data_IF_715176665716
#
_entry.id   IF_715176665716
#
_cell.length_a   1.000
_cell.length_b   1.000
_cell.length_c   1.000
_cell.angle_alpha   90.00
_cell.angle_beta   90.00
_cell.angle_gamma   90.00
#
_symmetry.space_group_name_H-M   'P 1'
#
loop_
_entity.id
_entity.type
_entity.pdbx_description
1 polymer ?
#
# COMPACT_ATOMS: atom_id res chain seq x y z
N UNK A 1 -23.07 56.64 42.03
CA UNK A 1 -23.14 56.02 41.10
C UNK A 1 -22.46 55.76 40.01
N UNK A 2 -22.37 54.16 40.17
CA UNK A 2 -21.39 53.38 39.96
C UNK A 2 -21.95 52.70 38.61
N UNK A 3 -20.83 53.14 37.36
CA UNK A 3 -20.80 53.15 36.03
C UNK A 3 -20.14 51.80 35.50
N UNK A 4 -20.77 50.37 35.24
CA UNK A 4 -20.10 49.38 35.36
C UNK A 4 -20.03 49.61 33.33
N UNK A 5 -18.96 49.41 32.94
CA UNK A 5 -18.36 49.17 31.53
C UNK A 5 -18.62 47.53 31.80
N UNK A 6 -19.27 47.09 30.32
CA UNK A 6 -19.29 45.56 30.28
C UNK A 6 -18.31 45.90 29.10
N UNK A 7 -17.25 45.26 29.47
CA UNK A 7 -16.51 45.15 28.02
C UNK A 7 -16.99 43.90 27.25
N UNK A 8 -17.40 44.20 25.98
CA UNK A 8 -18.07 43.27 25.27
C UNK A 8 -16.77 42.44 24.60
N UNK A 9 -16.26 41.37 24.55
CA UNK A 9 -15.04 40.75 23.70
C UNK A 9 -15.70 40.24 22.67
N UNK A 10 -15.64 40.84 21.26
CA UNK A 10 -15.83 40.28 20.33
C UNK A 10 -15.08 39.12 19.61
N UNK A 11 -15.19 38.07 20.20
CA UNK A 11 -14.24 36.98 19.16
C UNK A 11 -15.25 37.01 18.14
N UNK A 12 -14.27 37.64 17.06
CA UNK A 12 -14.12 37.24 15.74
C UNK A 12 -13.42 35.90 15.54
N UNK A 13 -14.25 35.30 15.61
CA UNK A 13 -13.61 33.47 14.86
C UNK A 13 -13.20 33.76 13.65
N UNK A 14 -11.92 33.83 12.85
CA UNK A 14 -11.88 33.73 11.78
C UNK A 14 -12.43 32.23 11.07
N UNK A 15 -13.68 32.40 10.83
CA UNK A 15 -14.33 30.98 9.92
C UNK A 15 -13.69 31.29 8.19
N UNK A 16 -12.53 30.32 8.17
CA UNK A 16 -12.18 30.52 7.30
C UNK A 16 -12.92 29.97 6.42
N UNK A 17 -13.13 30.43 5.00
CA UNK A 17 -14.11 30.09 4.10
C UNK A 17 -13.88 28.24 4.07
N UNK A 18 -15.39 27.84 3.72
CA UNK A 18 -15.98 26.54 3.02
C UNK A 18 -14.89 26.10 1.70
N UNK A 19 -13.70 25.03 1.98
CA UNK A 19 -13.94 24.61 1.04
C UNK A 19 -14.65 23.77 0.13
N UNK A 20 -14.33 23.99 -1.63
CA UNK A 20 -14.96 22.63 -2.14
C UNK A 20 -14.04 21.52 -2.37
N UNK A 21 -14.76 20.24 -2.13
CA UNK A 21 -13.95 19.33 -2.67
C UNK A 21 -13.05 19.65 -4.60
N UNK A 22 -13.88 20.02 -5.12
CA UNK A 22 -13.22 20.84 -6.41
C UNK A 22 -12.18 21.91 -6.53
N UNK A 23 -12.12 22.54 -5.00
CA UNK A 23 -10.76 23.00 -5.02
C UNK A 23 -9.99 22.85 -4.71
N UNK A 24 -9.38 21.24 -4.47
CA UNK A 24 -8.44 20.48 -4.25
C UNK A 24 -8.23 19.65 -5.53
N UNK A 25 -7.49 20.59 -6.22
CA UNK A 25 -7.24 20.07 -7.71
C UNK A 25 -5.61 20.93 -8.35
N UNK A 26 -5.00 21.47 -7.02
CA UNK A 26 -3.66 21.59 -7.49
C UNK A 26 -2.39 20.64 -6.96
N UNK A 27 -1.75 19.50 -7.89
CA UNK A 27 -1.18 18.32 -7.76
C UNK A 27 0.14 19.04 -6.70
N UNK A 28 0.08 18.06 -5.70
CA UNK A 28 1.34 18.50 -5.08
C UNK A 28 2.38 17.69 -5.67
N UNK A 29 2.36 16.08 -5.92
CA UNK A 29 3.08 14.87 -6.67
C UNK A 29 2.17 14.62 -7.70
N UNK A 30 2.99 14.59 -8.77
CA UNK A 30 2.88 14.16 -10.48
C UNK A 30 3.37 12.64 -10.19
N UNK A 31 2.94 11.26 -9.83
CA UNK A 31 3.18 10.07 -9.98
C UNK A 31 3.95 9.84 -11.40
N UNK A 32 5.06 8.99 -11.54
CA UNK A 32 5.43 9.15 -13.32
C UNK A 32 5.23 7.69 -13.38
N UNK A 33 5.20 6.64 -12.64
CA UNK A 33 5.07 5.04 -12.97
C UNK A 33 4.27 4.83 -12.11
N UNK A 34 3.76 5.45 -11.25
CA UNK A 34 1.91 4.40 -9.91
C UNK A 34 0.80 5.33 -10.91
N UNK A 35 -0.05 4.82 -11.04
CA UNK A 35 -1.41 4.54 -11.63
C UNK A 35 -2.47 4.90 -10.73
N UNK A 36 -2.23 4.34 -9.48
CA UNK A 36 -3.30 4.20 -8.50
C UNK A 36 -3.17 5.07 -7.33
N UNK A 37 -2.91 6.41 -7.42
CA UNK A 37 -2.79 7.50 -6.29
C UNK A 37 -2.64 9.12 -6.90
N UNK A 38 -2.78 10.11 -6.37
CA UNK A 38 -2.70 11.51 -6.44
C UNK A 38 -3.02 11.63 -5.27
N UNK A 39 -1.83 13.29 -5.27
CA UNK A 39 -1.40 14.27 -3.71
C UNK A 39 -2.27 15.19 -4.41
N UNK A 40 -3.04 15.71 -3.70
CA UNK A 40 -3.50 17.44 -4.59
C UNK A 40 -3.87 17.80 -3.09
N UNK A 41 -3.85 19.66 -3.07
CA UNK A 41 -3.94 20.92 -2.38
C UNK A 41 -5.11 21.72 -2.83
N UNK A 42 -5.69 22.23 -2.17
CA UNK A 42 -6.50 23.73 -2.63
C UNK A 42 -5.32 24.54 -2.27
N UNK A 43 -5.43 25.99 -3.25
CA UNK A 43 -4.64 26.76 -3.59
C UNK A 43 -4.91 27.98 -1.92
N UNK A 44 -3.72 28.31 -1.25
CA UNK A 44 -3.65 28.81 -0.07
C UNK A 44 -3.82 27.49 1.78
N UNK A 45 -4.06 26.34 0.90
CA UNK A 45 -4.22 25.40 2.26
C UNK A 45 -3.32 24.51 2.33
N UNK A 46 -3.11 24.37 3.62
CA UNK A 46 -2.41 23.23 4.19
C UNK A 46 -2.80 21.61 4.08
N UNK A 47 -4.02 21.64 3.98
CA UNK A 47 -4.46 20.42 4.00
C UNK A 47 -4.31 19.76 2.60
N UNK A 48 -4.15 17.98 2.30
CA UNK A 48 -4.46 17.54 1.33
C UNK A 48 -4.80 16.32 1.57
N UNK A 49 -5.62 16.39 0.38
CA UNK A 49 -5.98 15.42 -0.20
C UNK A 49 -5.36 14.32 -1.03
N UNK A 50 -5.68 12.73 -0.42
CA UNK A 50 -4.79 11.79 -1.03
C UNK A 50 -6.30 10.75 -1.87
N UNK A 51 -6.58 10.98 -3.16
CA UNK A 51 -7.34 9.88 -3.91
C UNK A 51 -6.71 8.89 -4.13
N UNK A 52 -7.55 7.29 -3.90
CA UNK A 52 -6.57 6.18 -4.53
C UNK A 52 -7.68 5.82 -5.26
N UNK A 53 -7.61 5.31 -6.43
CA UNK A 53 -8.18 5.10 -7.93
C UNK A 53 -8.28 3.59 -7.80
N UNK A 54 -9.39 2.80 -8.10
CA UNK A 54 -9.19 1.49 -8.09
C UNK A 54 -8.48 0.43 -6.82
N UNK A 55 -8.67 0.52 -5.66
CA UNK A 55 -7.77 0.25 -4.52
C UNK A 55 -7.68 -1.22 -4.38
N UNK A 56 -8.85 -2.21 -5.52
CA UNK A 56 -8.43 -3.26 -5.49
C UNK A 56 -8.75 -3.91 -6.90
N UNK A 57 -8.60 -5.82 -7.08
CA UNK A 57 -8.55 -6.03 -8.44
C UNK A 57 -10.10 -5.91 -8.82
N UNK A 58 -10.22 -5.75 -9.96
CA UNK A 58 -11.47 -5.96 -10.54
C UNK A 58 -12.62 -4.38 -9.88
N UNK A 59 -11.98 -3.70 -9.51
CA UNK A 59 -12.75 -2.29 -9.25
C UNK A 59 -12.42 -1.54 -10.88
N UNK A 60 -13.48 -0.71 -11.07
CA UNK A 60 -13.51 -0.12 -12.43
C UNK A 60 -14.44 1.28 -11.56
N UNK A 61 -13.63 2.52 -11.65
CA UNK A 61 -14.25 3.74 -11.67
C UNK A 61 -14.48 3.74 -10.20
N UNK A 62 -13.68 3.32 -9.47
CA UNK A 62 -13.64 3.52 -7.93
C UNK A 62 -12.53 4.43 -7.51
N UNK A 63 -12.91 5.35 -6.63
CA UNK A 63 -12.33 6.07 -5.71
C UNK A 63 -12.83 6.24 -4.37
N UNK A 64 -11.66 5.85 -3.79
CA UNK A 64 -11.31 6.68 -2.42
C UNK A 64 -10.96 7.55 -1.84
N UNK A 65 -10.83 8.03 -0.88
CA UNK A 65 -10.49 9.23 -0.44
C UNK A 65 -9.79 9.67 0.81
N UNK A 66 -8.66 10.15 1.27
CA UNK A 66 -8.52 10.40 2.38
C UNK A 66 -8.20 12.23 2.90
N UNK A 67 -8.49 12.51 3.60
CA UNK A 67 -8.39 14.41 3.95
C UNK A 67 -7.35 14.49 4.96
N UNK A 68 -6.65 15.03 5.12
CA UNK A 68 -5.24 15.12 6.01
C UNK A 68 -5.67 16.67 6.57
N UNK A 69 -6.29 16.91 6.95
CA UNK A 69 -6.57 18.30 7.96
C UNK A 69 -5.40 18.69 8.81
N UNK A 70 -4.82 19.43 8.22
CA UNK A 70 -3.56 20.60 8.80
C UNK A 70 -4.16 22.17 9.40
N UNK A 71 -3.30 22.24 10.19
CA UNK A 71 -3.49 23.95 10.74
C UNK A 71 -5.25 23.55 11.45
N UNK A 72 -5.58 23.19 11.71
CA UNK A 72 -7.33 22.97 11.50
C UNK A 72 -8.40 23.18 10.76
N UNK A 73 -7.65 23.27 9.71
CA UNK A 73 -8.77 23.77 8.14
C UNK A 73 -9.73 23.24 8.35
N UNK A 74 -10.78 23.03 7.69
CA UNK A 74 -12.20 22.91 7.47
C UNK A 74 -12.37 21.52 6.66
N UNK A 75 -12.87 20.43 7.09
CA UNK A 75 -13.65 19.37 5.69
C UNK A 75 -14.03 20.09 4.79
N UNK A 76 -13.45 19.69 3.34
CA UNK A 76 -14.21 20.10 2.21
C UNK A 76 -15.86 20.10 2.63
N UNK A 77 -16.69 21.01 1.77
CA UNK A 77 -18.68 20.48 2.01
C UNK A 77 -18.25 19.50 1.28
N UNK A 78 -19.21 18.39 1.45
CA UNK A 78 -20.11 17.28 1.29
C UNK A 78 -18.85 16.44 0.46
N UNK A 79 -17.21 15.94 1.77
CA UNK A 79 -16.57 15.20 1.32
C UNK A 79 -17.27 14.41 1.90
N UNK A 80 -16.97 13.19 1.41
CA UNK A 80 -17.49 11.60 1.71
C UNK A 80 -16.72 10.85 2.01
N UNK A 81 -15.49 11.01 1.96
CA UNK A 81 -13.82 10.08 2.49
C UNK A 81 -13.70 10.15 3.67
N UNK A 82 -12.43 9.42 3.98
CA UNK A 82 -11.82 9.52 5.70
C UNK A 82 -11.38 10.72 5.74
N UNK A 83 -10.95 11.41 6.84
CA UNK A 83 -10.50 12.34 7.84
C UNK A 83 -9.42 12.00 8.51
N UNK A 84 -8.54 12.20 8.38
CA UNK A 84 -7.53 12.32 9.41
C UNK A 84 -6.77 13.52 10.14
N UNK A 85 -6.73 13.82 10.84
CA UNK A 85 -6.63 15.53 11.99
C UNK A 85 -5.45 15.21 12.13
N UNK A 86 -4.41 16.17 11.14
CA UNK A 86 -2.64 15.89 11.27
C UNK A 86 -2.09 14.50 10.42
N UNK A 87 -1.01 15.05 10.86
CA UNK A 87 0.19 13.37 10.55
C UNK A 87 -0.63 12.66 11.29
N UNK A 88 -0.42 10.89 10.38
CA UNK A 88 -0.84 10.20 11.32
C UNK A 88 0.92 9.88 11.70
N UNK A 89 0.14 9.34 13.61
CA UNK A 89 1.02 9.63 14.76
C UNK A 89 1.20 7.67 14.95
N UNK A 90 -0.02 7.24 14.91
CA UNK A 90 -0.52 5.64 15.63
C UNK A 90 -0.94 4.85 13.99
N UNK A 91 0.04 4.09 13.40
CA UNK A 91 -0.47 3.78 12.39
C UNK A 91 -0.42 1.73 12.82
N UNK A 92 -1.71 1.26 12.13
CA UNK A 92 -2.01 -0.24 12.05
C UNK A 92 -1.90 0.09 10.51
N UNK A 93 -0.77 -0.81 10.19
CA UNK A 93 -0.44 -1.61 9.21
C UNK A 93 -0.94 -2.99 8.99
N UNK A 94 -1.76 -3.24 7.67
CA UNK A 94 -2.19 -4.20 7.34
C UNK A 94 -1.59 -5.78 6.56
N UNK A 95 -0.40 -4.70 5.97
CA UNK A 95 0.69 -5.52 5.11
C UNK A 95 2.15 -5.01 5.26
N UNK A 96 2.96 -5.74 5.37
CA UNK A 96 4.21 -6.13 5.41
C UNK A 96 4.79 -4.96 4.51
N UNK A 97 4.44 -4.78 3.16
CA UNK A 97 4.39 -3.65 1.97
C UNK A 97 4.52 -1.91 2.56
N UNK A 98 3.40 -2.09 3.50
CA UNK A 98 3.11 -1.24 3.81
C UNK A 98 4.13 -0.76 5.38
N UNK A 99 4.71 -1.77 5.91
CA UNK A 99 5.85 -1.63 7.36
C UNK A 99 7.43 -1.16 6.33
N UNK A 100 7.65 -1.71 4.90
CA UNK A 100 8.89 -1.16 3.97
C UNK A 100 8.22 -0.24 3.44
N UNK A 101 7.62 0.46 3.39
CA UNK A 101 7.72 2.11 3.06
C UNK A 101 7.74 2.88 4.20
N UNK A 102 7.33 2.58 5.29
CA UNK A 102 7.77 3.56 6.58
C UNK A 102 8.76 3.03 6.63
N UNK A 103 9.58 2.31 6.69
CA UNK A 103 11.05 2.22 6.83
C UNK A 103 11.92 2.73 6.37
N UNK A 104 11.71 2.90 5.46
CA UNK A 104 12.41 3.31 4.01
C UNK A 104 12.97 5.07 4.20
N UNK A 105 11.43 5.58 5.21
CA UNK A 105 11.57 6.88 5.38
C UNK A 105 12.10 6.75 6.81
N UNK A 106 11.90 5.94 7.61
CA UNK A 106 12.44 6.08 8.84
C UNK A 106 11.43 6.57 9.85
N UNK A 107 10.07 6.05 10.00
CA UNK A 107 8.65 6.42 10.31
C UNK A 107 8.24 5.26 10.61
N UNK A 108 9.34 3.79 10.48
CA UNK A 108 8.60 2.50 11.39
C UNK A 108 7.95 2.90 12.53
N UNK A 109 8.29 3.50 13.78
CA UNK A 109 8.26 3.90 15.42
C UNK A 109 6.96 4.36 15.24
N UNK A 110 6.02 4.89 14.13
CA UNK A 110 4.64 5.29 14.26
C UNK A 110 3.63 4.06 13.82
N UNK A 111 4.23 2.62 13.44
CA UNK A 111 3.22 1.75 13.67
C UNK A 111 3.15 1.17 15.08
N UNK A 112 2.07 0.68 15.32
CA UNK A 112 1.68 0.80 16.29
C UNK A 112 0.98 -0.94 16.45
N UNK A 113 0.71 -1.36 15.76
CA UNK A 113 -0.15 -2.76 15.23
C UNK A 113 0.22 -3.35 13.71
N UNK A 114 0.14 -4.60 13.75
CA UNK A 114 0.31 -4.90 12.45
C UNK A 114 -0.55 -6.27 12.06
N UNK A 115 -0.88 -6.74 10.91
CA UNK A 115 -1.52 -8.09 10.71
C UNK A 115 -0.10 -8.98 10.50
N UNK A 116 -0.29 -10.34 11.19
CA UNK A 116 0.58 -11.40 11.65
C UNK A 116 1.58 -10.84 11.65
N UNK A 117 2.08 -10.46 13.20
CA UNK A 117 3.54 -10.10 13.73
C UNK A 117 4.57 -11.24 13.12
N UNK A 118 4.22 -12.45 13.37
CA UNK A 118 4.80 -14.07 12.72
C UNK A 118 6.03 -13.55 11.64
N UNK A 119 5.08 -12.99 10.51
CA UNK A 119 4.99 -12.83 9.29
C UNK A 119 6.10 -11.84 9.10
N UNK A 120 6.17 -10.78 9.94
CA UNK A 120 6.83 -9.66 9.68
C UNK A 120 8.37 -9.78 9.85
N UNK A 121 8.94 -9.66 8.80
CA UNK A 121 10.76 -9.75 8.76
C UNK A 121 11.51 -8.27 9.63
N UNK A 122 10.64 -7.27 9.30
CA UNK A 122 11.59 -5.94 9.84
C UNK A 122 11.95 -5.51 10.67
N UNK A 123 13.32 -5.29 11.64
CA UNK A 123 14.07 -5.61 12.50
C UNK A 123 13.76 -4.72 13.56
N UNK A 124 13.10 -3.51 13.31
CA UNK A 124 12.46 -2.32 13.95
C UNK A 124 10.96 -2.83 14.38
N UNK A 125 10.51 -3.52 13.88
CA UNK A 125 9.20 -4.10 13.87
C UNK A 125 9.69 -5.25 15.30
N UNK A 126 10.41 -6.20 14.60
CA UNK A 126 10.79 -7.57 15.89
C UNK A 126 10.84 -6.85 17.15
N UNK A 127 12.44 -5.79 16.76
CA UNK A 127 12.54 -5.38 18.35
C UNK A 127 12.10 -4.97 19.51
N UNK A 128 10.54 -4.33 19.09
CA UNK A 128 9.60 -4.26 19.08
C UNK A 128 8.35 -4.50 19.42
N UNK A 129 8.48 -6.19 19.41
CA UNK A 129 7.43 -7.14 19.48
C UNK A 129 6.48 -7.29 20.57
N UNK A 130 6.81 -6.84 21.68
CA UNK A 130 6.40 -7.02 22.42
C UNK A 130 5.34 -5.88 23.04
N UNK A 131 5.82 -4.95 22.13
CA UNK A 131 4.42 -3.66 22.49
C UNK A 131 4.06 -3.37 20.91
N UNK A 132 4.29 -4.38 20.09
CA UNK A 132 3.64 -4.02 18.49
C UNK A 132 2.16 -5.51 18.86
N UNK A 133 0.96 -4.42 18.87
CA UNK A 133 -0.36 -5.55 18.57
C UNK A 133 -0.20 -5.91 17.32
N UNK A 134 -0.66 -7.39 17.31
CA UNK A 134 -0.73 -8.29 16.51
C UNK A 134 -2.22 -8.14 16.50
N UNK A 135 -2.69 -7.51 15.56
CA UNK A 135 -4.25 -7.34 15.34
C UNK A 135 -5.17 -8.16 14.48
N UNK A 136 -4.64 -9.54 14.18
CA UNK A 136 -4.67 -10.56 13.50
C UNK A 136 -5.09 -9.96 11.89
N UNK A 137 -5.93 -11.39 10.87
CA UNK A 137 -6.40 -11.22 9.81
C UNK A 137 -7.54 -10.74 9.41
N UNK A 138 -7.31 -10.37 7.93
CA UNK A 138 -8.61 -10.02 7.50
C UNK A 138 -10.03 -11.70 7.51
N UNK A 139 -10.67 -11.09 8.18
CA UNK A 139 -11.97 -12.46 8.90
C UNK A 139 -11.48 -12.75 9.53
N UNK A 140 -10.40 -12.70 10.58
CA UNK A 140 -10.39 -12.57 12.33
C UNK A 140 -9.59 -11.77 12.86
N UNK A 141 -10.42 -10.34 13.22
CA UNK A 141 -9.50 -8.91 13.76
C UNK A 141 -10.02 -9.08 15.00
N UNK A 142 -9.09 -8.69 15.71
CA UNK A 142 -9.06 -8.24 17.00
C UNK A 142 -9.17 -7.07 17.08
N UNK A 143 -10.92 -6.51 16.81
CA UNK A 143 -11.09 -5.21 16.98
C UNK A 143 -10.82 -4.55 18.25
N UNK A 144 -10.86 -5.24 19.38
CA UNK A 144 -10.47 -5.08 21.12
C UNK A 144 -9.22 -4.23 21.21
N UNK A 145 -8.18 -5.21 20.50
CA UNK A 145 -6.83 -4.89 20.73
C UNK A 145 -6.69 -3.67 19.62
N UNK A 146 -7.59 -3.48 18.39
CA UNK A 146 -6.94 -2.18 17.73
C UNK A 146 -7.72 -1.21 18.04
N UNK A 147 -8.68 -0.90 18.91
CA UNK A 147 -9.17 0.10 19.72
C UNK A 147 -8.35 0.31 20.43
N UNK A 148 -7.55 -0.69 21.22
CA UNK A 148 -6.61 -0.37 22.86
C UNK A 148 -5.49 0.19 22.21
N UNK A 149 -4.89 0.00 20.97
CA UNK A 149 -3.93 0.31 20.12
C UNK A 149 -4.18 2.18 19.86
N UNK A 150 -5.67 2.23 20.13
CA UNK A 150 -5.66 3.73 19.81
C UNK A 150 -5.25 4.52 17.96
N UNK A 151 -5.35 3.74 17.25
CA UNK A 151 -4.89 4.48 16.13
C UNK A 151 -5.16 4.85 15.32
N UNK A 152 -4.50 6.51 14.74
CA UNK A 152 -5.06 7.67 14.08
C UNK A 152 -5.13 7.16 12.24
N UNK A 153 -4.54 5.99 12.21
CA UNK A 153 -5.20 5.53 10.50
C UNK A 153 -4.58 3.91 10.63
N UNK A 154 -5.30 3.83 9.67
CA UNK A 154 -5.51 2.04 9.22
C UNK A 154 -5.00 1.69 7.93
N UNK A 155 -3.76 1.26 7.37
CA UNK A 155 -3.49 1.07 6.30
C UNK A 155 -4.29 -0.32 5.75
N UNK A 156 -4.70 -0.11 4.98
CA UNK A 156 -5.77 -1.25 4.45
C UNK A 156 -5.19 -1.80 2.52
N UNK A 157 -5.70 -2.53 2.42
CA UNK A 157 -5.41 -3.18 0.88
C UNK A 157 -6.50 -4.24 1.08
N UNK A 158 -7.09 -4.16 -0.37
CA UNK A 158 -8.36 -5.20 -0.74
C UNK A 158 -7.67 -6.12 -1.77
N UNK A 159 -8.47 -6.88 -2.12
CA UNK A 159 -8.18 -8.54 -3.37
C UNK A 159 -8.96 -8.24 -4.12
N UNK A 160 -10.30 -8.96 -3.71
CA UNK A 160 -11.17 -9.03 -4.71
C UNK A 160 -12.64 -8.55 -3.90
N UNK A 161 -12.43 -7.26 -3.87
CA UNK A 161 -13.36 -6.13 -3.48
C UNK A 161 -12.55 -5.24 -2.23
N UNK A 162 -13.77 -4.28 -1.62
CA UNK A 162 -13.20 -3.41 -0.29
C UNK A 162 -12.83 -4.65 0.88
N UNK A 163 -12.09 -4.24 1.36
CA UNK A 163 -11.63 -4.92 2.80
C UNK A 163 -12.77 -5.29 3.96
N UNK A 164 -13.17 -6.53 4.63
CA UNK A 164 -14.12 -6.88 4.86
C UNK A 164 -13.75 -5.96 6.27
N UNK A 165 -13.08 -5.23 6.73
CA UNK A 165 -12.84 -4.37 7.63
C UNK A 165 -13.05 -2.89 7.39
N UNK A 166 -13.59 -2.61 6.62
CA UNK A 166 -14.01 -1.09 6.20
C UNK A 166 -15.05 -0.32 6.89
N UNK A 167 -16.23 -1.61 7.05
CA UNK A 167 -17.35 -1.27 7.51
C UNK A 167 -17.12 -1.37 9.00
N UNK A 168 -16.93 -2.14 9.66
CA UNK A 168 -16.42 -1.96 11.04
C UNK A 168 -15.29 -0.74 11.51
N UNK A 169 -14.08 -0.56 10.99
CA UNK A 169 -13.75 0.90 10.51
C UNK A 169 -14.52 2.49 10.82
N UNK A 170 -15.61 1.96 9.97
CA UNK A 170 -16.33 3.22 9.61
C UNK A 170 -17.15 3.14 10.95
N UNK A 171 -17.79 2.26 11.43
CA UNK A 171 -18.52 2.02 12.46
C UNK A 171 -17.79 3.20 13.90
N UNK A 172 -16.34 2.07 14.07
CA UNK A 172 -15.34 2.80 14.96
C UNK A 172 -14.81 3.98 14.97
N UNK A 173 -15.29 4.84 13.97
CA UNK A 173 -14.50 6.33 13.78
C UNK A 173 -13.22 6.18 13.07
N UNK A 174 -12.89 4.79 12.95
CA UNK A 174 -10.78 4.86 12.73
C UNK A 174 -10.55 5.17 11.44
N UNK A 175 -10.11 5.91 10.99
CA UNK A 175 -9.75 6.53 10.05
C UNK A 175 -8.74 5.58 9.19
N UNK A 176 -9.20 5.27 8.05
CA UNK A 176 -8.60 4.15 6.63
C UNK A 176 -7.81 4.59 5.74
N UNK A 177 -6.73 4.45 5.15
CA UNK A 177 -6.35 4.14 3.27
C UNK A 177 -6.08 3.22 3.26
N UNK A 178 -6.61 2.99 2.11
CA UNK A 178 -6.39 2.03 1.33
C UNK A 178 -4.81 1.77 0.03
N UNK A 179 -3.97 1.02 -0.02
CA UNK A 179 -2.25 0.94 -0.44
C UNK A 179 -2.71 0.17 -1.43
N UNK A 180 -2.94 0.84 -2.83
CA UNK A 180 -3.16 -0.61 -4.19
C UNK A 180 -1.74 -0.33 -4.74
N UNK A 181 -0.64 -0.79 -3.87
CA UNK A 181 1.20 -0.52 -4.70
C UNK A 181 1.12 -2.04 -5.24
N UNK A 182 0.08 -3.04 -5.05
CA UNK A 182 0.09 -4.13 -5.19
C UNK A 182 -0.53 -4.63 -6.72
N UNK A 183 -1.71 -3.34 -7.09
CA UNK A 183 -1.98 -3.64 -8.11
C UNK A 183 -1.35 -2.56 -9.70
N UNK A 184 0.17 -1.94 -8.76
CA UNK A 184 0.50 -1.43 -10.42
C UNK A 184 1.03 -2.27 -11.31
N UNK A 185 1.44 -2.06 -12.37
CA UNK A 185 1.64 -2.97 -13.47
C UNK A 185 3.75 -3.26 -13.37
N UNK A 186 4.09 -1.96 -12.55
CA UNK A 186 5.81 -1.78 -12.73
C UNK A 186 6.26 -1.79 -11.80
N UNK A 187 7.37 -2.33 -11.09
CA UNK A 187 8.29 -2.42 -10.09
C UNK A 187 8.32 -0.73 -9.36
N UNK A 188 8.51 0.12 -10.49
CA UNK A 188 8.37 1.17 -10.09
C UNK A 188 7.53 2.15 -9.69
N UNK A 189 5.98 1.96 -9.71
CA UNK A 189 4.76 2.02 -9.79
C UNK A 189 4.60 1.80 -8.31
N UNK A 190 4.59 0.29 -8.44
CA UNK A 190 4.79 0.09 -6.62
C UNK A 190 5.65 0.16 -5.76
N UNK A 191 6.79 0.82 -5.93
CA UNK A 191 8.05 1.39 -5.43
C UNK A 191 7.05 3.23 -5.03
N UNK A 192 6.50 4.08 -6.01
CA UNK A 192 5.88 5.17 -5.84
C UNK A 192 5.06 5.47 -4.72
N UNK A 193 4.37 4.13 -4.51
CA UNK A 193 3.42 4.36 -3.54
C UNK A 193 3.97 4.78 -1.83
N UNK A 194 5.44 4.73 -1.82
CA UNK A 194 6.33 5.17 -0.80
C UNK A 194 5.96 6.83 -0.53
N UNK A 195 5.97 7.72 -1.93
CA UNK A 195 5.46 9.00 -1.68
C UNK A 195 4.15 8.96 -1.45
N UNK A 196 2.83 8.51 -1.23
CA UNK A 196 1.82 8.69 -0.81
C UNK A 196 1.57 8.43 0.42
N UNK A 197 2.44 7.62 0.83
CA UNK A 197 2.61 6.96 2.36
C UNK A 197 3.45 8.05 3.29
N UNK A 198 4.32 8.73 2.49
CA UNK A 198 5.22 9.50 3.11
C UNK A 198 4.32 11.22 3.46
N UNK A 199 2.80 11.27 2.35
CA UNK A 199 2.55 12.34 2.70
C UNK A 199 1.72 12.35 3.96
N UNK A 200 0.77 11.07 4.15
CA UNK A 200 -0.15 10.69 5.13
C UNK A 200 0.70 10.69 7.05
N UNK A 201 1.97 10.92 6.51
CA UNK A 201 2.79 10.88 7.57
C UNK A 201 3.92 11.83 8.06
N UNK A 202 3.42 13.32 6.88
CA UNK A 202 4.09 14.51 6.77
C UNK A 202 5.75 14.47 6.22
N UNK A 203 6.03 13.74 5.76
CA UNK A 203 7.28 13.31 4.83
C UNK A 203 7.11 13.23 4.11
N UNK A 204 6.62 14.00 2.93
CA UNK A 204 6.62 14.00 1.28
C UNK A 204 7.89 14.10 1.06
N UNK A 205 8.20 15.36 1.01
CA UNK A 205 9.81 15.38 0.93
C UNK A 205 10.81 14.54 1.13
N UNK A 206 10.62 13.78 2.01
CA UNK A 206 11.25 12.49 2.05
C UNK A 206 11.11 11.27 1.39
N UNK A 207 9.87 11.42 1.34
CA UNK A 207 9.81 10.19 0.24
C UNK A 207 10.04 10.51 -1.24
N UNK A 208 9.85 11.37 -1.78
CA UNK A 208 10.04 11.86 -3.16
C UNK A 208 11.32 11.97 -3.22
N UNK A 209 12.95 12.03 -1.88
CA UNK A 209 14.08 12.15 -1.78
C UNK A 209 14.60 10.60 -2.10
N UNK A 210 13.69 9.53 -0.96
CA UNK A 210 14.51 8.09 -1.22
C UNK A 210 13.38 7.82 -2.78
N UNK A 211 12.61 7.85 -3.55
CA UNK A 211 11.95 6.93 -4.46
C UNK A 211 13.09 7.79 -5.63
N UNK A 212 13.36 8.98 -5.92
CA UNK A 212 14.25 9.74 -6.67
C UNK A 212 15.64 8.87 -7.33
N UNK A 213 16.09 7.92 -5.90
CA UNK A 213 16.88 6.76 -6.43
C UNK A 213 16.43 6.26 -6.47
N UNK A 214 15.53 5.24 -6.57
CA UNK A 214 14.89 3.77 -6.81
C UNK A 214 15.01 3.92 -8.77
N UNK A 215 13.90 4.64 -9.59
CA UNK A 215 14.54 4.44 -11.41
C UNK A 215 15.52 4.36 -11.38
N UNK A 216 16.64 5.46 -10.67
CA UNK A 216 18.27 5.45 -11.51
C UNK A 216 18.57 4.25 -11.33
N UNK A 217 18.61 3.66 -10.41
CA UNK A 217 19.35 2.19 -9.97
C UNK A 217 18.72 0.82 -11.07
N UNK A 218 17.19 1.33 -11.06
CA UNK A 218 16.68 -0.29 -11.34
C UNK A 218 17.00 0.16 -12.91
N UNK A 219 16.83 1.14 -13.64
CA UNK A 219 17.18 1.47 -14.83
C UNK A 219 18.75 1.46 -15.39
N UNK A 220 19.45 1.56 -14.33
CA UNK A 220 20.99 1.31 -14.80
C UNK A 220 21.19 -0.80 -14.80
N UNK A 221 20.45 -1.12 -13.72
CA UNK A 221 20.79 -2.91 -13.67
C UNK A 221 19.82 -3.08 -15.18
N UNK A 222 18.20 -2.73 -15.44
CA UNK A 222 18.23 -3.26 -16.18
C UNK A 222 18.81 -3.23 -17.86
N UNK A 223 19.22 -2.00 -17.96
CA UNK A 223 20.18 -1.95 -18.93
C UNK A 223 21.53 -2.53 -19.12
N UNK A 224 21.92 -2.77 -18.25
CA UNK A 224 23.45 -3.71 -17.53
C UNK A 224 22.63 -5.26 -17.95
N UNK A 225 21.67 -5.72 -17.89
CA UNK A 225 21.24 -6.92 -18.18
C UNK A 225 20.89 -7.12 -19.70
N UNK A 226 19.80 -5.81 -20.37
CA UNK A 226 19.08 -6.26 -21.73
C UNK A 226 20.48 -6.22 -22.85
N UNK A 227 22.12 -5.85 -22.25
CA UNK A 227 23.21 -5.85 -22.61
C UNK A 227 23.83 -7.43 -22.71
N UNK A 228 24.13 -7.89 -21.51
CA UNK A 228 24.51 -9.27 -20.93
C UNK A 228 23.53 -10.65 -21.34
N UNK A 229 22.48 -10.30 -21.23
CA UNK A 229 21.68 -11.65 -21.49
C UNK A 229 21.35 -11.85 -22.69
N UNK A 230 21.43 -13.09 -23.62
CA UNK A 230 21.84 -13.50 -25.07
C UNK A 230 20.69 -14.38 -24.87
N UNK A 231 20.36 -15.54 -23.70
CA UNK A 231 19.35 -16.16 -23.99
C UNK A 231 18.43 -16.28 -23.07
N UNK A 232 17.46 -15.88 -22.70
CA UNK A 232 16.42 -15.44 -21.23
C UNK A 232 16.24 -17.25 -20.82
N UNK A 233 16.41 -16.93 -19.36
CA UNK A 233 15.60 -18.83 -18.79
C UNK A 233 14.78 -18.30 -18.77
N UNK A 234 13.62 -19.30 -18.69
CA UNK A 234 12.05 -19.62 -18.44
C UNK A 234 12.25 -19.46 -17.09
N UNK A 235 11.09 -18.97 -16.52
CA UNK A 235 11.00 -18.95 -15.10
C UNK A 235 9.61 -18.99 -14.95
N UNK A 236 9.49 -19.94 -13.55
CA UNK A 236 8.17 -20.05 -13.08
C UNK A 236 8.12 -19.93 -11.69
N UNK A 237 6.32 -19.19 -11.49
CA UNK A 237 6.77 -18.03 -10.60
C UNK A 237 5.27 -19.03 -9.49
N UNK A 238 5.66 -19.02 -8.16
CA UNK A 238 4.58 -19.21 -6.88
C UNK A 238 4.72 -20.71 -6.80
N UNK A 239 4.24 -20.83 -5.84
CA UNK A 239 4.03 -22.04 -4.79
C UNK A 239 2.22 -22.57 -5.19
N UNK A 240 2.01 -24.62 -4.62
CA UNK A 240 0.85 -24.09 -4.94
C UNK A 240 0.19 -23.98 -3.48
N UNK A 241 -1.13 -23.46 -3.98
CA UNK A 241 -2.02 -23.20 -2.82
C UNK A 241 -3.56 -23.76 -2.63
N UNK A 242 -3.56 -24.75 -1.84
CA UNK A 242 -4.52 -25.83 -2.02
C UNK A 242 -4.32 -26.87 -3.21
N UNK A 243 -5.51 -27.31 -3.81
CA UNK A 243 -5.41 -27.92 -5.17
C UNK A 243 -5.13 -26.97 -6.39
N UNK A 244 -4.60 -26.22 -6.28
CA UNK A 244 -4.56 -24.49 -7.50
C UNK A 244 -3.13 -23.90 -7.35
N UNK A 245 -2.80 -23.66 -8.29
CA UNK A 245 -1.95 -23.06 -8.58
C UNK A 245 -1.68 -21.00 -9.30
N UNK A 246 -1.56 -20.58 -8.39
CA UNK A 246 -2.19 -18.97 -8.57
C UNK A 246 -0.81 -18.49 -9.68
N UNK A 247 -1.46 -18.04 -10.91
CA UNK A 247 -0.11 -17.67 -12.36
C UNK A 247 -0.58 -15.96 -12.65
N UNK A 248 0.43 -14.94 -11.91
CA UNK A 248 0.24 -13.99 -12.28
C UNK A 248 -0.21 -13.09 -13.52
N UNK A 249 -0.65 -12.45 -14.14
CA UNK A 249 -0.99 -11.78 -15.07
C UNK A 249 0.26 -11.39 -16.13
N UNK A 250 0.64 -11.11 -17.28
CA UNK A 250 1.92 -10.84 -17.55
C UNK A 250 2.53 -8.92 -17.85
N UNK A 251 0.96 -8.68 -17.13
CA UNK A 251 1.22 -7.25 -16.65
C UNK A 251 1.16 -6.90 -15.35
N UNK A 252 1.69 -8.08 -14.93
CA UNK A 252 1.97 -7.83 -13.00
C UNK A 252 3.37 -7.44 -12.76
N UNK A 253 3.51 -6.44 -12.01
CA UNK A 253 4.46 -6.01 -11.21
C UNK A 253 5.85 -6.97 -11.26
N UNK A 254 5.79 -7.99 -11.01
CA UNK A 254 6.63 -9.16 -10.72
C UNK A 254 6.84 -10.05 -11.97
N UNK A 255 5.94 -9.78 -12.65
CA UNK A 255 6.23 -10.67 -14.03
C UNK A 255 6.91 -9.35 -14.83
N UNK A 256 6.98 -8.29 -14.83
CA UNK A 256 7.85 -7.22 -15.20
C UNK A 256 9.28 -7.15 -14.52
N UNK A 257 9.33 -7.17 -13.20
CA UNK A 257 10.69 -7.54 -12.41
C UNK A 257 11.39 -8.71 -13.10
N UNK A 258 10.65 -10.09 -13.44
CA UNK A 258 11.75 -11.14 -14.10
C UNK A 258 12.00 -10.61 -15.57
N UNK A 259 11.21 -10.01 -16.32
CA UNK A 259 11.58 -9.50 -17.64
C UNK A 259 12.51 -8.25 -17.52
N UNK A 260 12.47 -7.62 -16.97
CA UNK A 260 13.44 -6.55 -16.79
C UNK A 260 14.79 -7.25 -16.00
N UNK A 261 14.70 -7.90 -15.21
CA UNK A 261 16.00 -8.73 -15.05
C UNK A 261 16.44 -9.85 -15.76
N UNK A 262 15.66 -9.67 -17.14
CA UNK A 262 16.28 -10.99 -18.47
C UNK A 262 15.99 -12.21 -18.29
N UNK A 263 14.65 -12.70 -17.88
CA UNK A 263 14.19 -13.67 -17.79
C UNK A 263 13.02 -13.60 -18.48
N UNK A 264 12.37 -14.92 -18.81
CA UNK A 264 11.13 -15.25 -19.61
C UNK A 264 10.31 -15.65 -18.62
N UNK A 265 9.10 -15.04 -18.21
CA UNK A 265 7.97 -15.63 -17.64
C UNK A 265 7.13 -16.94 -18.26
N UNK A 266 7.12 -17.94 -17.52
CA UNK A 266 6.42 -19.00 -18.54
C UNK A 266 5.20 -19.26 -18.82
N UNK A 267 4.44 -18.79 -18.03
CA UNK A 267 3.16 -19.07 -18.08
C UNK A 267 2.43 -17.30 -18.88
N UNK A 268 1.98 -17.05 -20.40
CA UNK A 268 1.56 -16.36 -20.94
C UNK A 268 0.15 -16.02 -21.56
N UNK A 269 -0.60 -17.32 -21.07
CA UNK A 269 -1.90 -17.26 -21.00
C UNK A 269 -2.65 -15.76 -20.66
N UNK A 270 -2.31 -15.71 -19.47
CA UNK A 270 -2.81 -14.52 -18.26
C UNK A 270 -2.26 -12.91 -18.68
N UNK A 271 -3.71 -12.26 -19.69
CA UNK A 271 -3.05 -11.19 -20.11
C UNK A 271 -4.32 -10.32 -19.38
N UNK A 272 -5.35 -10.82 -17.90
CA UNK A 272 -6.06 -10.04 -17.22
C UNK A 272 -5.03 -8.47 -16.44
N UNK A 273 -5.86 -8.61 -15.16
CA UNK A 273 -5.18 -7.55 -14.21
C UNK A 273 -5.09 -8.09 -12.92
N UNK A 274 -5.03 -9.76 -12.98
CA UNK A 274 -5.44 -10.52 -11.21
C UNK A 274 -4.67 -11.85 -11.63
N UNK A 275 -4.25 -12.54 -10.82
CA UNK A 275 -3.77 -13.70 -10.88
C UNK A 275 -5.09 -14.72 -11.13
N UNK A 276 -4.61 -15.72 -11.98
CA UNK A 276 -5.51 -16.73 -12.75
C UNK A 276 -5.06 -18.29 -11.72
N UNK A 277 -6.15 -18.78 -11.15
CA UNK A 277 -5.64 -20.16 -10.55
C UNK A 277 -5.45 -21.26 -12.14
N UNK A 278 -4.49 -22.28 -11.46
CA UNK A 278 -4.31 -23.47 -12.72
C UNK A 278 -4.38 -24.64 -12.22
N UNK A 279 -4.83 -25.41 -12.88
CA UNK A 279 -4.63 -26.90 -11.97
C UNK A 279 -2.93 -27.33 -11.40
N UNK A 280 -2.79 -28.51 -10.70
CA UNK A 280 -1.47 -28.75 -10.37
C UNK A 280 -0.78 -29.66 -11.25
N UNK A 281 -2.04 -30.37 -12.46
CA UNK A 281 -1.21 -30.91 -13.26
C UNK A 281 -0.51 -29.80 -14.07
N UNK A 282 -0.91 -29.14 -15.06
CA UNK A 282 -0.94 -27.55 -15.92
C UNK A 282 0.60 -27.42 -15.17
N UNK A 283 0.49 -27.01 -14.12
CA UNK A 283 1.34 -26.01 -13.01
C UNK A 283 2.62 -27.05 -13.08
N UNK A 284 2.73 -28.42 -12.99
CA UNK A 284 3.90 -28.84 -13.14
C UNK A 284 4.48 -29.15 -14.17
N UNK A 285 3.47 -29.67 -14.97
CA UNK A 285 4.35 -29.47 -16.44
C UNK A 285 5.03 -28.08 -16.89
N UNK A 286 4.31 -27.13 -16.49
CA UNK A 286 4.91 -25.48 -16.58
C UNK A 286 6.34 -25.51 -15.79
N UNK A 287 6.32 -26.01 -14.75
CA UNK A 287 7.82 -26.10 -13.57
C UNK A 287 8.68 -26.83 -14.29
N UNK A 288 8.28 -28.06 -14.98
CA UNK A 288 9.42 -29.19 -15.34
C UNK A 288 10.26 -28.75 -16.56
N UNK A 289 9.37 -27.30 -17.31
CA UNK A 289 9.86 -27.05 -18.42
C UNK A 289 11.37 -25.62 -17.96
N UNK A 290 10.29 -25.13 -16.86
CA UNK A 290 11.18 -23.63 -16.03
C UNK A 290 12.66 -24.40 -15.91
N UNK A 291 13.34 -23.16 -16.37
CA UNK A 291 15.02 -23.23 -16.08
C UNK A 291 15.24 -22.61 -14.71
N UNK A 292 14.41 -21.60 -14.26
CA UNK A 292 14.25 -21.48 -12.53
C UNK A 292 12.77 -21.23 -12.31
N UNK A 293 13.08 -20.97 -10.53
CA UNK A 293 11.71 -21.46 -10.01
C UNK A 293 11.58 -20.35 -8.93
N UNK A 294 11.37 -19.21 -8.51
CA UNK A 294 11.10 -18.41 -7.78
C UNK A 294 9.52 -18.12 -6.96
N UNK A 295 9.88 -17.46 -5.69
CA UNK A 295 8.66 -17.23 -5.14
C UNK A 295 8.02 -18.97 -4.77
N UNK A 296 8.99 -19.77 -3.66
CA UNK A 296 9.00 -20.68 -3.65
C UNK A 296 8.66 -20.68 -2.07
N UNK A 297 8.08 -19.90 -1.50
CA UNK A 297 7.04 -19.85 -0.34
C UNK A 297 8.43 -20.07 0.91
N UNK A 298 8.15 -21.34 1.96
CA UNK A 298 8.76 -21.43 2.91
C UNK A 298 10.17 -22.59 2.80
N UNK A 299 9.67 -23.11 1.27
CA UNK A 299 10.92 -24.10 1.21
C UNK A 299 12.16 -24.12 1.05
N UNK A 300 13.25 -24.33 2.18
CA UNK A 300 14.65 -24.10 2.03
C UNK A 300 15.28 -24.71 1.88
N UNK A 301 14.57 -25.93 1.51
CA UNK A 301 15.56 -27.57 0.66
C UNK A 301 14.97 -27.77 -0.67
N UNK A 302 16.17 -28.91 -1.12
CA UNK A 302 15.08 -29.38 -2.16
C UNK A 302 14.33 -30.76 -1.94
N UNK A 303 14.55 -31.19 -1.19
CA UNK A 303 13.37 -32.14 -0.16
C UNK A 303 11.76 -31.75 0.01
N UNK A 304 11.85 -30.58 0.60
CA UNK A 304 10.24 -30.12 0.30
C UNK A 304 9.53 -29.90 -1.31
N UNK A 305 10.54 -29.59 -1.60
CA UNK A 305 10.23 -29.70 -3.27
C UNK A 305 10.07 -30.95 -4.24
N UNK A 306 10.51 -31.99 -3.53
CA UNK A 306 9.92 -33.01 -4.30
C UNK A 306 9.25 -34.14 -3.28
N UNK A 307 8.66 -33.81 -2.13
CA UNK A 307 7.79 -34.25 -1.02
C UNK A 307 5.89 -34.35 -1.88
N UNK A 308 6.13 -35.48 -1.86
CA UNK A 308 4.49 -35.70 -2.35
C UNK A 308 3.74 -35.38 -1.19
N UNK A 309 2.83 -34.38 -1.73
CA UNK A 309 1.75 -33.90 -0.86
C UNK A 309 1.01 -34.91 -0.43
N UNK A 310 1.15 -34.45 1.15
CA UNK A 310 0.29 -35.11 1.92
C UNK A 310 -0.88 -35.00 1.37
N UNK A 311 -1.77 -36.66 1.42
CA UNK A 311 -2.97 -37.10 0.41
C UNK A 311 -4.43 -36.71 1.95
#
# INVERSE_FOLDING_TARGET
ETVMVLLALAFAGCRGKSSQLADFNKQLYAPEYASGFKIERADGRQSVLVSVMNPWQGADSVTTRLFISRNGEPVPEGFDGQVLEGDAQRIVAMSSTHIAMLDAIGETARVVGVSGLDYISNPDIQARRDSIGDVGYEGNINYELLLSLDPDLVLLFGVNGASAMESKLKELGIPFMYVGDYLEESPLGKAEWLVALSEVVGKRAKGEKVFADIPIRYNALKQKVSGAVLDAPSVMLNTPYGDSWFMPSTENYAVRLITDAGGDYIYKKNTGNSSTPIDLEEAYLLASEADMWLNVGMANTCLLYTSPSPR
#
